data_IF_393082256346
#
_entry.id   IF_393082256346
#
_cell.length_a   1.000
_cell.length_b   1.000
_cell.length_c   1.000
_cell.angle_alpha   90.00
_cell.angle_beta   90.00
_cell.angle_gamma   90.00
#
_symmetry.space_group_name_H-M   'P 1'
#
loop_
_entity.id
_entity.type
_entity.pdbx_description
1 polymer ?
#
# COMPACT_ATOMS: atom_id res chain seq x y z
N UNK A 1 -6.75 14.59 11.31
CA UNK A 1 -6.80 14.41 10.16
C UNK A 1 -5.92 14.94 8.72
N UNK A 2 -4.25 14.05 8.73
CA UNK A 2 -3.29 14.56 8.02
C UNK A 2 -4.14 14.59 6.66
N UNK A 3 -3.91 15.81 5.40
CA UNK A 3 -4.45 16.05 4.60
C UNK A 3 -3.61 14.89 3.95
N UNK A 4 -4.93 13.78 3.15
CA UNK A 4 -4.16 12.85 2.33
C UNK A 4 -3.70 13.45 1.27
N UNK A 5 -1.99 13.25 0.84
CA UNK A 5 -1.17 13.57 0.05
C UNK A 5 -1.85 12.99 -1.37
N UNK A 6 -2.66 13.65 -2.08
CA UNK A 6 -3.10 12.83 -3.33
C UNK A 6 -1.67 12.79 -4.23
N UNK A 7 -1.69 11.33 -4.82
CA UNK A 7 -0.71 10.66 -5.79
C UNK A 7 -0.66 12.16 -6.93
N UNK A 8 -1.58 12.74 -7.01
CA UNK A 8 -1.68 14.16 -8.06
C UNK A 8 -0.48 15.37 -7.39
N UNK A 9 -0.64 15.61 -6.00
CA UNK A 9 0.40 16.63 -5.57
C UNK A 9 1.71 16.14 -5.72
N UNK A 10 2.39 15.22 -6.03
CA UNK A 10 3.38 14.52 -5.86
C UNK A 10 3.62 14.68 -7.47
N UNK A 11 3.13 14.36 -8.20
CA UNK A 11 2.97 14.37 -9.47
C UNK A 11 3.35 15.00 -9.99
N UNK A 12 2.29 17.02 -9.65
CA UNK A 12 2.57 18.24 -9.94
C UNK A 12 3.98 18.24 -9.65
N UNK A 13 4.47 18.44 -8.32
CA UNK A 13 5.60 18.83 -7.94
C UNK A 13 6.81 18.17 -8.97
N UNK A 14 6.83 16.91 -8.95
CA UNK A 14 7.87 16.64 -10.18
C UNK A 14 8.07 17.08 -11.70
N UNK A 15 6.83 16.85 -11.80
CA UNK A 15 6.70 17.90 -13.37
C UNK A 15 7.09 19.28 -13.22
N UNK A 16 6.36 19.91 -12.37
CA UNK A 16 6.93 21.45 -12.04
C UNK A 16 8.96 21.25 -12.12
N UNK A 17 9.23 20.79 -10.82
CA UNK A 17 10.85 20.48 -11.28
C UNK A 17 11.45 20.24 -12.33
N UNK A 18 10.87 19.25 -13.17
CA UNK A 18 11.26 19.07 -14.67
C UNK A 18 10.94 19.69 -15.48
N UNK A 19 10.22 20.77 -15.34
CA UNK A 19 10.07 21.96 -16.34
C UNK A 19 11.19 22.90 -16.30
N UNK A 20 12.09 23.15 -14.77
CA UNK A 20 12.47 24.28 -14.24
C UNK A 20 13.80 23.60 -14.32
N UNK A 21 14.08 23.00 -14.83
CA UNK A 21 15.15 21.92 -15.39
C UNK A 21 16.46 22.88 -15.94
N UNK A 22 17.23 22.92 -15.83
CA UNK A 22 18.63 23.65 -16.99
C UNK A 22 18.87 23.01 -18.47
N UNK A 23 18.38 22.14 -18.36
CA UNK A 23 18.36 20.93 -19.29
C UNK A 23 17.26 21.35 -20.58
N UNK A 24 17.46 21.79 -21.71
CA UNK A 24 16.37 22.12 -22.12
C UNK A 24 15.48 21.18 -23.09
N UNK A 25 16.27 19.88 -23.55
CA UNK A 25 15.89 18.60 -24.12
C UNK A 25 14.78 18.08 -23.01
N UNK A 26 14.98 18.43 -22.09
CA UNK A 26 13.83 17.44 -20.52
C UNK A 26 12.46 19.15 -20.70
N UNK A 27 13.16 20.21 -20.82
CA UNK A 27 11.83 21.21 -20.41
C UNK A 27 10.92 21.46 -21.92
N UNK A 28 11.43 21.03 -22.83
CA UNK A 28 11.09 21.39 -24.27
C UNK A 28 9.86 19.68 -24.26
N UNK A 29 10.26 18.86 -23.97
CA UNK A 29 9.47 17.78 -23.95
C UNK A 29 8.35 18.20 -22.97
N UNK A 30 8.25 18.31 -21.74
CA UNK A 30 7.39 18.86 -20.73
C UNK A 30 6.14 19.68 -21.08
N UNK A 31 6.03 19.93 -22.01
CA UNK A 31 4.98 20.88 -22.21
C UNK A 31 3.54 20.33 -21.69
N UNK A 32 2.70 21.73 -21.68
CA UNK A 32 1.25 21.54 -21.42
C UNK A 32 0.44 20.50 -21.45
N UNK A 33 0.65 20.05 -22.95
CA UNK A 33 -0.24 18.93 -23.44
C UNK A 33 0.42 17.54 -22.88
N UNK A 34 1.26 17.39 -22.86
CA UNK A 34 2.40 16.10 -22.32
C UNK A 34 2.62 16.26 -20.85
N UNK A 35 2.15 17.30 -20.11
CA UNK A 35 1.94 17.29 -18.29
C UNK A 35 0.49 16.41 -18.30
N UNK A 36 -0.68 16.83 -18.57
CA UNK A 36 -1.44 16.97 -18.68
C UNK A 36 -1.98 15.24 -18.93
N UNK A 37 -1.28 14.97 -19.84
CA UNK A 37 -1.14 13.18 -20.94
C UNK A 37 -0.53 12.18 -19.58
N UNK A 38 0.74 12.85 -19.35
CA UNK A 38 1.59 11.83 -18.17
C UNK A 38 0.44 11.83 -16.91
N UNK A 39 0.08 13.07 -16.60
CA UNK A 39 -0.62 12.99 -15.12
C UNK A 39 -2.14 11.77 -15.48
N UNK A 40 -2.49 12.43 -16.78
CA UNK A 40 -3.44 11.17 -17.06
C UNK A 40 -3.33 9.80 -17.05
N UNK A 41 -1.96 9.34 -17.54
CA UNK A 41 -1.52 8.00 -17.41
C UNK A 41 -1.35 7.37 -15.74
N UNK A 42 -0.86 8.54 -14.93
CA UNK A 42 -0.79 7.54 -13.55
C UNK A 42 -2.26 8.36 -12.59
N UNK A 43 -2.75 9.11 -12.97
CA UNK A 43 -4.28 9.12 -12.05
C UNK A 43 -5.30 8.86 -12.78
N UNK A 44 -5.08 8.19 -14.21
CA UNK A 44 -6.48 8.22 -14.77
C UNK A 44 -7.74 8.83 -14.87
N UNK A 45 -7.31 10.40 -15.52
CA UNK A 45 -8.14 10.88 -16.01
C UNK A 45 -8.35 11.03 -17.86
N UNK A 46 -9.80 11.16 -17.73
CA UNK A 46 -10.55 10.96 -19.37
C UNK A 46 -10.08 12.14 -19.95
N UNK A 47 -9.49 12.92 -19.61
CA UNK A 47 -9.05 14.56 -20.09
C UNK A 47 -8.14 13.81 -20.59
N UNK A 48 -7.81 12.65 -21.59
CA UNK A 48 -6.63 12.19 -22.31
C UNK A 48 -6.08 13.55 -23.48
N UNK A 49 -4.89 14.14 -23.08
CA UNK A 49 -4.26 15.04 -23.99
C UNK A 49 -4.19 14.66 -25.68
N UNK A 50 -4.90 13.50 -26.05
CA UNK A 50 -5.05 12.45 -26.90
C UNK A 50 -6.24 12.54 -27.77
N UNK A 51 -6.53 11.87 -28.61
CA UNK A 51 -7.90 11.32 -29.04
C UNK A 51 -8.19 10.01 -28.37
N UNK A 52 -9.54 9.76 -28.53
CA UNK A 52 -10.01 8.51 -27.65
C UNK A 52 -9.63 7.24 -28.37
N UNK A 53 -8.96 7.18 -29.77
CA UNK A 53 -8.75 5.78 -30.37
C UNK A 53 -7.35 5.96 -30.01
N UNK A 54 -6.95 6.61 -28.75
CA UNK A 54 -5.48 6.12 -28.12
C UNK A 54 -5.79 5.91 -26.18
N UNK A 55 -7.02 5.53 -26.43
CA UNK A 55 -7.27 5.13 -25.03
C UNK A 55 -6.42 4.26 -24.13
N UNK A 56 -6.23 3.58 -24.72
CA UNK A 56 -5.14 2.52 -24.53
C UNK A 56 -3.89 2.69 -23.91
N UNK A 57 -3.08 3.71 -24.32
CA UNK A 57 -2.16 4.67 -23.70
C UNK A 57 -2.36 4.61 -22.21
N UNK A 58 -3.44 4.84 -21.68
CA UNK A 58 -3.84 4.38 -20.33
C UNK A 58 -4.20 3.51 -19.27
N UNK A 59 -4.01 2.40 -19.94
CA UNK A 59 -4.26 1.00 -19.95
C UNK A 59 -2.50 0.50 -19.73
N UNK A 60 -1.62 1.12 -19.95
CA UNK A 60 -0.16 1.00 -19.58
C UNK A 60 0.36 0.69 -18.47
N UNK A 61 0.08 2.32 -18.05
CA UNK A 61 1.26 2.64 -16.30
C UNK A 61 0.63 2.37 -15.17
N UNK A 62 -1.21 2.84 -15.31
CA UNK A 62 -1.50 2.46 -13.87
C UNK A 62 -3.16 2.18 -14.46
N UNK A 63 -3.55 0.83 -14.66
CA UNK A 63 -4.90 0.52 -15.66
C UNK A 63 -5.92 0.05 -14.42
N UNK A 64 -6.58 1.61 -14.13
CA UNK A 64 -7.51 1.61 -13.64
C UNK A 64 -8.80 0.82 -13.52
N UNK A 65 -8.91 0.09 -14.86
CA UNK A 65 -9.67 -0.62 -15.36
C UNK A 65 -10.14 -2.35 -14.92
N UNK A 66 -8.64 -2.60 -14.95
CA UNK A 66 -8.53 -3.93 -14.52
C UNK A 66 -7.20 -4.39 -13.38
N UNK A 67 -6.37 -3.45 -13.07
CA UNK A 67 -5.28 -3.32 -12.89
C UNK A 67 -4.09 -4.15 -13.52
N UNK A 68 -4.59 -4.41 -14.91
CA UNK A 68 -3.51 -4.92 -15.53
C UNK A 68 -2.34 -3.84 -16.34
N UNK A 69 -1.39 -3.77 -15.81
CA UNK A 69 -0.39 -2.63 -16.30
C UNK A 69 0.92 -2.85 -16.33
N UNK A 70 1.95 -1.98 -16.34
CA UNK A 70 3.75 -2.76 -16.38
C UNK A 70 4.32 -2.42 -14.86
N UNK A 71 3.48 -1.58 -14.45
CA UNK A 71 4.02 -1.66 -12.94
C UNK A 71 3.99 -2.62 -12.15
N UNK A 72 2.49 -3.85 -12.17
CA UNK A 72 2.23 -5.34 -11.67
C UNK A 72 3.38 -6.15 -11.96
N UNK A 73 3.60 -6.16 -13.38
CA UNK A 73 4.48 -6.80 -14.03
C UNK A 73 5.50 -6.74 -13.67
N UNK A 74 6.29 -5.80 -13.86
CA UNK A 74 7.59 -5.54 -12.92
C UNK A 74 7.58 -5.87 -11.51
N UNK A 75 7.23 -5.15 -10.51
CA UNK A 75 7.36 -5.31 -9.49
C UNK A 75 6.34 -7.12 -8.65
N UNK A 76 5.92 -7.90 -9.44
CA UNK A 76 6.29 -8.78 -9.41
C UNK A 76 7.03 -9.66 -9.66
N UNK A 77 7.72 -9.32 -10.71
CA UNK A 77 8.83 -10.35 -10.73
C UNK A 77 10.10 -9.69 -10.29
N UNK A 78 10.54 -8.47 -9.92
CA UNK A 78 11.38 -8.33 -8.74
C UNK A 78 11.37 -8.60 -8.05
N UNK A 79 9.90 -8.52 -7.36
CA UNK A 79 10.24 -8.76 -5.48
C UNK A 79 9.98 -10.37 -5.89
N UNK A 80 9.27 -10.70 -6.84
CA UNK A 80 9.80 -12.49 -6.70
C UNK A 80 11.11 -12.93 -6.57
N UNK A 81 11.83 -12.03 -7.32
CA UNK A 81 13.39 -12.52 -7.36
C UNK A 81 14.15 -12.27 -6.10
N UNK A 82 13.88 -10.72 -5.58
CA UNK A 82 14.61 -10.89 -4.57
C UNK A 82 14.32 -11.17 -3.09
N UNK A 83 13.05 -11.62 -2.90
CA UNK A 83 12.30 -12.26 -1.69
C UNK A 83 12.29 -14.21 -1.67
N UNK A 84 13.29 -14.74 -2.87
CA UNK A 84 13.19 -15.65 -3.09
C UNK A 84 11.60 -16.55 -3.29
N UNK A 85 10.65 -15.81 -4.12
CA UNK A 85 9.42 -16.40 -4.11
C UNK A 85 8.99 -16.29 -5.95
N UNK A 86 8.65 -18.08 -6.13
CA UNK A 86 8.59 -18.85 -7.19
C UNK A 86 7.83 -17.52 -8.11
N UNK A 87 8.50 -17.25 -9.29
CA UNK A 87 7.49 -16.56 -10.04
C UNK A 87 7.21 -17.49 -11.55
N UNK A 88 5.22 -17.65 -11.52
CA UNK A 88 4.81 -18.70 -12.52
C UNK A 88 4.38 -17.24 -13.24
N UNK A 89 4.69 -15.93 -13.74
CA UNK A 89 4.21 -15.02 -14.60
C UNK A 89 5.04 -14.90 -15.76
N UNK A 90 4.76 -14.55 -16.75
CA UNK A 90 5.71 -14.47 -17.97
C UNK A 90 5.11 -13.35 -18.42
N UNK A 91 5.68 -12.25 -18.35
CA UNK A 91 4.87 -10.88 -19.04
C UNK A 91 5.66 -10.78 -20.46
N UNK A 92 6.58 -11.13 -20.61
CA UNK A 92 7.27 -11.34 -21.85
C UNK A 92 6.21 -11.85 -23.05
N UNK A 93 5.29 -12.60 -22.80
CA UNK A 93 4.91 -13.79 -23.36
C UNK A 93 3.48 -12.40 -23.87
N UNK A 94 2.82 -12.44 -22.32
CA UNK A 94 1.38 -11.27 -22.23
C UNK A 94 2.02 -10.53 -23.21
N UNK A 95 2.78 -9.60 -22.86
CA UNK A 95 3.13 -8.66 -23.82
C UNK A 95 3.31 -8.52 -25.40
N UNK A 96 3.80 -9.64 -25.64
CA UNK A 96 4.17 -9.89 -27.06
C UNK A 96 2.79 -10.46 -27.63
N UNK A 97 1.54 -11.05 -26.85
CA UNK A 97 0.77 -11.30 -27.50
C UNK A 97 -0.96 -10.43 -27.37
N UNK A 98 -0.71 -9.16 -26.73
CA UNK A 98 -1.22 -8.24 -26.92
C UNK A 98 -1.82 -7.70 -28.06
N UNK A 99 -3.07 -7.54 -28.68
CA UNK A 99 -2.66 -6.17 -29.49
C UNK A 99 -3.91 -5.24 -29.03
N UNK A 100 -4.15 -4.19 -29.82
CA UNK A 100 -4.78 -3.21 -29.40
C UNK A 100 -6.00 -3.55 -30.70
N UNK A 101 -7.54 -3.45 -30.06
CA UNK A 101 -8.24 -3.33 -30.87
C UNK A 101 -9.72 -2.77 -30.76
N UNK A 102 -10.94 -2.33 -31.65
CA UNK A 102 -11.74 -1.53 -31.20
C UNK A 102 -12.38 -2.44 -30.05
N UNK A 103 -13.13 -1.59 -29.29
CA UNK A 103 -14.01 -2.52 -28.16
C UNK A 103 -15.47 -0.91 -28.34
N UNK A 104 -16.34 -1.11 -27.48
CA UNK A 104 -17.16 -0.66 -27.10
C UNK A 104 -17.05 0.91 -26.97
N UNK A 105 -17.86 2.23 -27.46
CA UNK A 105 -17.80 3.19 -27.19
C UNK A 105 -16.71 3.80 -28.04
N UNK A 106 -16.24 3.22 -29.43
CA UNK A 106 -15.18 3.66 -29.76
C UNK A 106 -13.78 3.74 -29.09
N UNK A 107 -13.66 2.93 -28.29
CA UNK A 107 -12.08 3.11 -27.49
C UNK A 107 -11.72 1.88 -28.09
N UNK A 108 -10.35 2.68 -28.38
CA UNK A 108 -8.97 1.25 -28.48
C UNK A 108 -8.69 1.03 -27.34
N UNK A 109 -8.63 -0.36 -26.90
CA UNK A 109 -8.36 -0.92 -25.87
C UNK A 109 -7.12 -1.99 -25.86
N UNK A 110 -6.16 -2.42 -24.78
CA UNK A 110 -5.20 -3.46 -25.02
C UNK A 110 -6.28 -4.83 -24.66
N UNK A 111 -6.10 -5.69 -25.76
CA UNK A 111 -6.81 -6.97 -25.86
C UNK A 111 -5.59 -7.91 -25.79
N UNK A 112 -5.95 -8.91 -24.73
CA UNK A 112 -5.31 -10.20 -24.96
C UNK A 112 -5.62 -11.25 -25.57
N UNK A 113 -4.95 -12.27 -25.71
CA UNK A 113 -5.64 -13.88 -26.99
C UNK A 113 -6.76 -14.20 -25.24
N UNK A 114 -7.18 -14.71 -25.99
CA UNK A 114 -8.39 -15.90 -24.80
C UNK A 114 -7.45 -17.14 -24.23
N UNK A 115 -7.06 -17.63 -24.72
CA UNK A 115 -5.81 -18.54 -24.17
C UNK A 115 -4.59 -18.31 -23.26
N UNK A 116 -4.69 -16.99 -22.83
CA UNK A 116 -3.76 -15.79 -21.83
C UNK A 116 -4.84 -15.95 -20.39
N UNK A 117 -5.95 -15.94 -19.96
CA UNK A 117 -6.68 -16.22 -18.86
C UNK A 117 -6.45 -16.77 -17.85
N UNK A 118 -5.13 -18.04 -18.12
CA UNK A 118 -4.74 -18.22 -17.16
C UNK A 118 -3.99 -18.00 -16.55
N UNK A 119 -2.90 -17.11 -17.19
CA UNK A 119 -1.49 -16.59 -17.15
C UNK A 119 -2.26 -14.45 -16.32
N UNK A 120 -3.25 -14.46 -16.79
CA UNK A 120 -3.51 -13.19 -16.06
C UNK A 120 -4.44 -13.95 -14.41
N UNK A 121 -4.93 -14.58 -14.74
CA UNK A 121 -5.18 -15.57 -13.30
C UNK A 121 -3.78 -16.02 -12.75
N UNK A 122 -2.99 -15.81 -12.78
CA UNK A 122 -1.75 -16.43 -12.00
C UNK A 122 -0.99 -15.02 -11.46
N UNK A 123 -1.44 -14.10 -12.31
CA UNK A 123 -0.52 -12.68 -12.05
C UNK A 123 -1.28 -12.43 -10.73
N UNK A 124 -2.75 -11.94 -10.66
CA UNK A 124 -3.41 -11.48 -10.12
C UNK A 124 -3.65 -12.31 -8.35
N UNK A 125 -3.43 -13.65 -8.63
CA UNK A 125 -2.80 -14.77 -7.80
C UNK A 125 -1.75 -14.38 -7.04
N UNK A 126 -0.80 -14.25 -7.96
CA UNK A 126 0.91 -14.11 -7.34
C UNK A 126 1.05 -13.03 -6.86
N UNK A 127 -0.13 -11.51 -6.98
CA UNK A 127 0.21 -10.62 -6.35
C UNK A 127 -0.58 -11.20 -4.84
N UNK A 128 -1.42 -11.73 -4.88
CA UNK A 128 -2.40 -12.15 -3.32
C UNK A 128 -1.30 -12.75 -2.81
N UNK A 129 -0.55 -13.62 -3.34
CA UNK A 129 0.49 -14.28 -2.30
C UNK A 129 1.55 -13.30 -1.69
N UNK A 130 2.07 -12.35 -2.64
CA UNK A 130 3.49 -11.60 -2.36
C UNK A 130 2.66 -10.44 -0.96
N UNK A 131 1.09 -10.16 -1.39
CA UNK A 131 0.90 -9.75 -0.44
C UNK A 131 0.73 -9.98 1.05
N UNK A 132 0.30 -11.32 1.19
CA UNK A 132 0.00 -12.47 2.13
C UNK A 132 1.47 -12.55 2.92
N UNK A 133 2.14 -13.00 2.35
CA UNK A 133 3.40 -13.73 2.24
C UNK A 133 4.34 -12.59 2.49
N UNK A 134 4.68 -11.79 2.05
CA UNK A 134 5.58 -10.98 2.05
C UNK A 134 5.44 -9.40 2.55
N UNK A 135 4.53 -8.83 1.72
CA UNK A 135 3.99 -7.36 1.62
C UNK A 135 3.32 -6.88 3.38
N UNK A 136 2.39 -7.55 3.35
CA UNK A 136 1.86 -7.97 4.91
C UNK A 136 1.94 -8.82 5.61
N UNK A 137 2.87 -9.30 6.01
CA UNK A 137 4.09 -10.56 6.36
C UNK A 137 3.55 -9.67 8.42
N UNK A 138 3.70 -10.77 9.33
CA UNK A 138 2.86 -9.79 10.77
C UNK A 138 4.40 -9.28 10.94
N UNK A 139 5.55 -10.28 10.96
CA UNK A 139 6.51 -9.31 11.62
C UNK A 139 6.70 -7.70 10.73
N UNK A 140 6.66 -7.44 9.49
CA UNK A 140 7.17 -7.08 8.55
C UNK A 140 5.82 -5.53 9.28
N UNK A 141 5.14 -6.05 8.97
CA UNK A 141 4.05 -4.92 9.94
C UNK A 141 3.65 -4.26 11.44
N UNK A 142 4.70 -5.40 12.15
CA UNK A 142 5.06 -5.11 13.27
C UNK A 142 6.34 -3.89 13.76
N UNK A 143 7.17 -4.23 12.82
CA UNK A 143 8.37 -3.11 12.42
C UNK A 143 7.89 -2.32 11.65
N UNK A 144 6.85 -1.93 10.80
CA UNK A 144 6.36 -0.72 10.25
C UNK A 144 5.59 0.24 11.47
N UNK A 145 5.33 -0.56 12.58
CA UNK A 145 4.22 0.04 13.13
C UNK A 145 5.15 0.95 14.50
N UNK A 146 6.57 0.09 14.41
CA UNK A 146 7.47 0.58 15.57
C UNK A 146 7.88 1.90 15.05
N UNK A 147 8.16 2.02 13.58
CA UNK A 147 8.76 2.81 12.85
C UNK A 147 8.23 4.25 12.05
N UNK A 148 6.72 3.65 12.67
CA UNK A 148 5.50 4.99 12.56
C UNK A 148 5.91 5.60 13.51
N UNK A 149 5.59 4.96 14.90
CA UNK A 149 5.55 5.61 16.33
C UNK A 149 6.98 6.43 16.65
N UNK A 150 7.69 6.02 16.19
CA UNK A 150 9.66 6.82 16.47
C UNK A 150 9.28 7.95 15.61
N UNK A 151 9.04 7.94 14.45
CA UNK A 151 9.10 8.72 13.58
C UNK A 151 7.59 10.07 13.85
N UNK A 152 6.18 9.25 14.44
CA UNK A 152 5.50 9.90 14.68
C UNK A 152 6.16 11.26 15.87
N UNK A 153 6.77 10.69 17.05
CA UNK A 153 7.21 10.78 18.47
C UNK A 153 8.33 11.97 18.13
N UNK A 154 9.34 12.02 16.74
CA UNK A 154 10.44 12.76 16.32
C UNK A 154 9.83 13.69 15.60
N UNK A 155 8.96 13.80 14.58
CA UNK A 155 8.86 15.01 13.61
C UNK A 155 8.51 16.00 14.32
N UNK A 156 8.29 16.39 15.72
CA UNK A 156 7.32 17.82 16.07
C UNK A 156 9.26 18.31 16.62
N UNK A 157 10.00 17.41 16.72
CA UNK A 157 11.55 18.30 17.45
C UNK A 157 12.41 18.42 16.15
N UNK A 158 12.03 17.35 14.67
CA UNK A 158 13.18 17.98 13.73
C UNK A 158 12.49 19.13 12.80
N UNK A 159 13.41 19.83 12.06
CA UNK A 159 13.03 20.47 10.96
C UNK A 159 13.47 20.09 10.07
N UNK A 160 12.95 20.21 8.75
CA UNK A 160 13.56 20.39 7.73
C UNK A 160 13.26 21.25 6.94
N UNK A 161 14.24 21.65 5.77
CA UNK A 161 14.33 22.68 4.38
C UNK A 161 13.16 22.65 3.82
N UNK A 162 12.51 23.76 3.44
CA UNK A 162 11.28 23.83 2.48
C UNK A 162 12.17 24.77 0.86
N UNK A 163 11.14 24.92 0.16
CA UNK A 163 11.59 24.85 -1.42
C UNK A 163 11.79 26.81 -1.12
N UNK A 164 11.54 27.80 -0.27
CA UNK A 164 11.58 29.21 0.00
C UNK A 164 13.19 29.12 0.63
N UNK A 165 13.54 28.39 1.55
CA UNK A 165 14.60 28.15 2.01
C UNK A 165 14.73 28.09 3.90
N UNK A 166 13.24 28.38 3.92
CA UNK A 166 13.12 28.47 5.46
C UNK A 166 12.66 26.40 6.02
N UNK A 167 13.24 27.00 7.32
CA UNK A 167 12.79 25.62 7.81
C UNK A 167 11.34 25.25 8.78
N UNK A 168 11.10 23.65 8.45
CA UNK A 168 9.69 23.67 8.77
C UNK A 168 9.84 22.17 9.71
N UNK A 169 8.81 22.57 10.68
CA UNK A 169 8.18 21.09 11.28
C UNK A 169 8.92 19.52 10.66
N UNK A 170 8.81 18.41 10.02
CA UNK A 170 9.07 17.16 9.60
C UNK A 170 8.37 16.92 8.97
N UNK A 171 7.13 17.04 10.38
CA UNK A 171 5.35 16.45 10.01
C UNK A 171 4.99 17.32 8.80
N UNK A 172 5.48 18.35 8.46
CA UNK A 172 4.59 19.28 7.46
C UNK A 172 5.64 19.14 5.76
N UNK A 173 6.60 18.11 6.37
CA UNK A 173 7.49 18.15 4.81
C UNK A 173 6.94 17.59 3.44
N UNK A 174 5.49 16.98 3.78
CA UNK A 174 4.79 16.42 2.50
C UNK A 174 4.10 17.77 1.70
N UNK A 175 4.05 19.03 2.53
CA UNK A 175 3.44 20.16 1.96
C UNK A 175 4.54 21.16 0.96
N UNK A 176 5.79 20.69 1.20
CA UNK A 176 6.95 21.17 -0.13
C UNK A 176 7.42 20.23 -0.57
N UNK A 177 7.21 20.40 -1.84
CA UNK A 177 8.65 19.19 -2.86
C UNK A 177 9.57 19.13 -2.44
N UNK A 178 10.24 20.09 -2.09
CA UNK A 178 12.06 20.29 -1.68
C UNK A 178 12.27 19.34 -0.88
N UNK A 179 11.45 20.04 0.68
CA UNK A 179 11.01 19.06 1.91
C UNK A 179 10.67 17.89 1.59
N UNK A 180 9.65 17.11 0.94
CA UNK A 180 9.64 15.91 0.93
C UNK A 180 10.65 15.07 -0.06
N UNK A 181 10.94 15.71 -0.76
CA UNK A 181 12.14 15.06 -1.84
C UNK A 181 13.27 14.61 -0.79
N UNK A 182 13.38 15.61 0.25
CA UNK A 182 14.59 15.08 1.48
C UNK A 182 14.44 13.93 2.19
N UNK A 183 12.82 13.69 2.65
CA UNK A 183 12.11 12.62 3.40
C UNK A 183 12.95 11.28 2.86
N UNK A 184 13.93 10.62 3.24
CA UNK A 184 13.98 9.35 2.58
C UNK A 184 14.81 8.69 4.32
N UNK A 185 15.20 7.68 4.01
CA UNK A 185 15.90 6.21 5.08
C UNK A 185 16.86 6.84 5.78
N UNK A 186 17.54 7.95 5.49
CA UNK A 186 18.58 8.60 6.16
C UNK A 186 18.00 9.29 7.37
N UNK A 187 16.73 9.69 7.33
CA UNK A 187 16.00 9.89 8.91
C UNK A 187 16.04 8.72 9.62
N UNK A 188 15.77 7.77 9.12
CA UNK A 188 16.09 6.08 10.34
C UNK A 188 17.39 6.60 11.32
N UNK A 189 18.50 6.41 10.64
CA UNK A 189 19.99 6.64 10.86
C UNK A 189 20.07 7.91 11.47
N UNK A 190 19.80 9.23 11.29
CA UNK A 190 19.73 10.77 11.98
C UNK A 190 18.93 10.50 13.27
N UNK A 191 17.63 9.84 13.28
CA UNK A 191 17.15 10.03 14.20
C UNK A 191 18.54 9.02 15.43
N UNK A 192 18.20 7.34 14.91
CA UNK A 192 18.81 6.59 16.01
C UNK A 192 20.21 7.27 16.45
N UNK A 193 21.05 7.51 15.83
CA UNK A 193 22.33 8.67 16.16
C UNK A 193 22.56 9.96 16.53
N UNK A 194 21.84 10.67 16.11
CA UNK A 194 22.06 11.97 16.25
C UNK A 194 22.43 12.27 17.23
N UNK A 195 22.42 11.58 18.76
CA UNK A 195 22.35 12.08 19.92
C UNK A 195 23.88 12.40 20.33
N UNK A 196 24.68 11.44 19.81
CA UNK A 196 26.01 11.59 19.57
C UNK A 196 26.73 12.43 18.98
N UNK A 197 26.22 13.05 18.40
CA UNK A 197 26.62 14.52 17.93
C UNK A 197 26.18 16.11 17.76
N UNK A 198 26.74 16.93 18.44
CA UNK A 198 26.02 18.29 18.99
C UNK A 198 25.57 19.09 17.46
N UNK A 199 23.86 18.71 17.66
CA UNK A 199 22.98 19.38 16.86
C UNK A 199 22.12 20.54 17.43
N UNK A 200 21.30 20.98 16.73
CA UNK A 200 20.16 21.99 17.37
C UNK A 200 18.86 21.28 17.37
N UNK A 201 18.85 19.88 18.26
CA UNK A 201 17.72 19.27 18.61
C UNK A 201 17.91 18.88 19.64
N UNK A 202 16.43 19.01 20.73
CA UNK A 202 16.52 19.00 22.17
C UNK A 202 16.32 16.75 21.91
N UNK A 203 17.60 16.77 21.94
CA UNK A 203 17.68 14.85 21.83
C UNK A 203 17.35 14.51 23.22
N UNK A 204 17.31 14.85 24.43
CA UNK A 204 16.81 14.63 25.92
C UNK A 204 15.91 14.96 25.83
N UNK A 205 14.74 15.25 25.17
CA UNK A 205 13.39 15.71 24.98
C UNK A 205 12.70 13.50 24.84
N UNK A 206 11.62 13.81 26.12
CA UNK A 206 11.24 12.42 26.13
C UNK A 206 10.56 11.59 24.81
N UNK A 207 10.04 12.40 23.75
CA UNK A 207 9.72 11.44 22.74
C UNK A 207 10.98 11.85 21.61
N UNK A 208 11.51 11.80 21.55
CA UNK A 208 13.62 11.68 21.09
C UNK A 208 14.09 10.73 21.47
N UNK A 209 14.03 10.42 22.63
CA UNK A 209 14.34 9.34 23.56
C UNK A 209 13.27 8.64 23.05
N UNK A 210 11.94 8.37 23.31
CA UNK A 210 11.66 7.13 23.02
C UNK A 210 11.62 6.70 21.31
N UNK A 211 11.47 7.70 20.42
CA UNK A 211 11.64 6.92 19.17
C UNK A 211 13.18 6.83 18.78
N UNK A 212 14.11 7.51 19.61
CA UNK A 212 15.68 6.37 19.58
C UNK A 212 15.54 5.14 19.82
N UNK A 213 14.84 4.79 20.93
CA UNK A 213 14.51 3.57 21.96
C UNK A 213 13.90 2.85 20.45
N UNK A 214 12.97 3.11 20.25
CA UNK A 214 11.93 2.56 18.73
C UNK A 214 12.50 1.83 17.70
N UNK A 215 13.55 2.63 17.72
CA UNK A 215 14.37 2.71 16.32
C UNK A 215 15.66 1.54 16.77
N UNK A 216 16.23 1.44 17.68
CA UNK A 216 17.26 0.28 18.38
C UNK A 216 16.45 -1.05 18.56
N UNK A 217 15.21 -0.82 19.18
CA UNK A 217 14.79 -2.02 18.81
C UNK A 217 14.57 -2.71 18.11
N UNK A 218 14.48 -2.25 16.82
CA UNK A 218 14.41 -2.72 15.72
C UNK A 218 15.56 -3.60 15.70
N UNK A 219 16.65 -2.71 15.75
CA UNK A 219 18.28 -3.00 15.45
C UNK A 219 18.49 -4.29 16.35
N UNK A 220 18.29 -4.57 17.33
CA UNK A 220 17.94 -5.02 18.68
C UNK A 220 17.19 -6.60 18.79
N UNK A 221 16.16 -6.83 17.47
CA UNK A 221 14.99 -7.45 17.25
C UNK A 221 13.81 -7.93 18.15
N UNK A 222 14.15 -6.62 19.06
CA UNK A 222 12.89 -6.19 19.78
C UNK A 222 11.49 -5.59 19.68
N UNK A 223 11.08 -6.28 18.46
CA UNK A 223 9.89 -6.41 17.70
C UNK A 223 8.54 -6.54 18.20
N UNK A 224 7.62 -5.89 18.21
CA UNK A 224 6.26 -5.67 18.87
C UNK A 224 5.77 -7.43 18.49
N UNK A 225 5.19 -8.13 19.09
CA UNK A 225 4.57 -9.10 18.86
C UNK A 225 3.03 -9.59 18.62
N UNK A 226 2.96 -10.57 17.96
CA UNK A 226 1.51 -10.95 17.28
C UNK A 226 0.65 -11.21 18.88
N UNK A 227 -0.14 -11.28 19.10
CA UNK A 227 -0.86 -11.55 19.95
C UNK A 227 -1.96 -12.72 19.71
N UNK A 228 -2.53 -12.61 18.23
CA UNK A 228 -3.32 -13.19 17.73
C UNK A 228 -3.99 -12.49 16.19
N UNK A 229 -5.30 -12.62 15.79
CA UNK A 229 -5.68 -12.61 14.57
C UNK A 229 -6.96 -12.54 14.93
N UNK A 230 -8.14 -12.06 14.04
CA UNK A 230 -9.44 -12.49 13.22
C UNK A 230 -9.93 -12.11 12.18
N UNK A 231 -10.64 -12.94 11.39
CA UNK A 231 -11.44 -12.35 10.15
C UNK A 231 -12.56 -11.29 10.45
N UNK A 232 -12.70 -10.02 9.92
CA UNK A 232 -13.35 -9.36 9.91
C UNK A 232 -14.73 -9.66 8.95
N UNK A 233 -15.93 -9.88 9.54
CA UNK A 233 -17.08 -10.02 8.93
C UNK A 233 -17.48 -8.64 8.19
N UNK A 234 -17.10 -7.34 8.22
CA UNK A 234 -17.39 -6.00 7.48
C UNK A 234 -16.05 -5.42 7.24
N UNK A 235 -15.38 -5.80 6.77
CA UNK A 235 -14.11 -5.37 6.22
C UNK A 235 -13.87 -3.47 6.60
N UNK A 236 -13.22 -3.30 7.70
CA UNK A 236 -12.95 -1.52 7.70
C UNK A 236 -13.81 -0.66 8.29
N UNK A 237 -14.73 -1.11 8.53
CA UNK A 237 -15.96 -0.91 9.40
C UNK A 237 -15.91 -0.69 10.98
N UNK A 238 -14.54 -1.18 11.43
CA UNK A 238 -15.03 -1.70 12.91
C UNK A 238 -14.35 -0.48 13.54
N UNK A 239 -14.21 0.19 14.28
CA UNK A 239 -13.06 0.72 14.94
C UNK A 239 -12.17 0.10 15.72
N UNK A 240 -10.88 0.29 15.40
CA UNK A 240 -9.38 -0.63 15.88
C UNK A 240 -8.91 -0.26 17.08
N UNK A 241 -9.20 0.88 17.58
CA UNK A 241 -8.53 1.85 18.39
C UNK A 241 -9.62 1.32 19.68
N UNK A 242 -11.02 1.38 19.28
CA UNK A 242 -12.27 0.63 20.76
C UNK A 242 -11.85 -0.77 20.74
N UNK A 243 -11.59 -1.36 19.63
CA UNK A 243 -11.15 -3.24 19.65
C UNK A 243 -9.81 -3.46 20.29
N UNK A 244 -8.76 -2.70 20.44
CA UNK A 244 -7.60 -2.79 21.13
C UNK A 244 -8.10 -2.16 22.76
N UNK A 245 -9.25 -1.12 22.77
CA UNK A 245 -9.83 -0.80 24.28
C UNK A 245 -10.53 -2.10 25.23
N UNK A 246 -11.12 -2.05 24.15
CA UNK A 246 -12.25 -3.96 24.92
C UNK A 246 -11.26 -4.73 25.51
N UNK A 247 -10.31 -5.51 24.21
CA UNK A 247 -9.47 -6.07 24.57
C UNK A 247 -8.54 -5.94 25.58
N UNK A 248 -8.34 -5.12 25.82
CA UNK A 248 -7.29 -4.46 26.98
C UNK A 248 -7.99 -4.42 28.60
N UNK A 249 -9.39 -4.00 28.25
CA UNK A 249 -10.49 -4.11 29.25
C UNK A 249 -10.24 -5.37 30.21
N UNK A 250 -10.20 -6.60 29.38
CA UNK A 250 -10.43 -8.02 29.68
C UNK A 250 -9.63 -8.82 29.93
N UNK A 251 -8.09 -7.88 30.04
CA UNK A 251 -6.85 -8.25 30.29
C UNK A 251 -6.88 -8.39 32.34
N UNK A 252 -7.91 -8.04 32.66
CA UNK A 252 -8.00 -7.66 34.31
C UNK A 252 -6.71 -6.23 34.65
N UNK A 253 -6.12 -5.62 34.03
CA UNK A 253 -4.93 -4.91 34.64
C UNK A 253 -3.93 -5.15 34.24
N UNK A 254 -3.65 -6.25 33.11
CA UNK A 254 -2.04 -6.66 33.27
C UNK A 254 -1.59 -5.92 32.08
N UNK A 255 -2.26 -5.87 30.59
CA UNK A 255 -1.71 -4.66 29.67
C UNK A 255 -2.74 -3.23 29.75
N UNK A 256 -2.22 -2.22 28.90
CA UNK A 256 -2.70 -1.35 28.99
C UNK A 256 -3.89 -1.03 27.72
N UNK A 257 -4.80 -0.22 27.45
CA UNK A 257 -5.11 0.16 25.90
C UNK A 257 -4.08 0.76 25.15
N UNK A 258 -3.18 1.48 25.64
CA UNK A 258 -1.86 1.89 24.83
C UNK A 258 -0.66 0.68 24.59
N UNK A 259 -1.06 -0.12 25.04
CA UNK A 259 -0.05 -1.31 24.56
C UNK A 259 -0.68 -1.93 23.65
N UNK A 260 -1.73 -2.06 23.21
CA UNK A 260 -2.19 -2.82 22.10
C UNK A 260 -2.71 -2.49 20.91
N UNK A 261 -2.28 -2.45 19.67
CA UNK A 261 -2.09 -2.24 18.66
C UNK A 261 -2.69 -3.47 17.72
N UNK A 262 -4.04 -2.92 17.21
CA UNK A 262 -4.85 -3.24 15.84
C UNK A 262 -4.85 -3.23 14.96
N UNK A 263 -4.11 -3.72 13.85
CA UNK A 263 -4.13 -3.70 12.43
C UNK A 263 -4.95 -4.93 11.52
N UNK A 264 -5.17 -4.22 10.36
CA UNK A 264 -6.60 -4.76 9.59
C UNK A 264 -5.32 -4.84 8.31
N UNK A 265 -5.61 -6.30 7.82
CA UNK A 265 -4.92 -6.25 6.36
C UNK A 265 -6.10 -6.75 5.33
N UNK A 266 -5.61 -6.29 3.88
CA UNK A 266 -6.78 -6.21 3.09
C UNK A 266 -6.08 -7.31 2.08
N UNK A 267 -6.52 -7.82 1.71
CA UNK A 267 -6.05 -9.04 0.60
C UNK A 267 -7.03 -9.50 -0.55
N UNK A 268 -6.17 -8.18 -1.65
CA UNK A 268 -7.55 -8.70 -2.76
C UNK A 268 -6.54 -8.62 -4.12
N UNK A 269 -6.84 -9.48 -5.34
CA UNK A 269 -7.11 -9.20 -6.41
C UNK A 269 -6.69 -7.36 -7.10
N UNK A 270 -6.75 -6.37 -6.33
CA UNK A 270 -6.82 -5.21 -7.12
C UNK A 270 -7.69 -4.33 -7.05
N UNK A 271 -9.01 -5.05 -6.97
CA UNK A 271 -10.33 -4.12 -7.16
C UNK A 271 -11.08 -4.49 -5.96
N UNK A 272 -10.77 -4.25 -5.00
CA UNK A 272 -11.81 -5.02 -3.66
C UNK A 272 -12.27 -6.06 -3.71
N UNK A 273 -13.42 -6.28 -3.63
CA UNK A 273 -14.23 -7.38 -3.55
C UNK A 273 -14.95 -7.57 -4.90
N UNK A 274 -14.32 -7.02 -5.99
CA UNK A 274 -14.78 -7.45 -7.00
C UNK A 274 -13.87 -7.98 -7.73
N UNK A 275 -14.49 -8.88 -8.53
CA UNK A 275 -13.49 -9.61 -9.77
C UNK A 275 -12.80 -8.75 -11.05
N UNK A 276 -11.65 -8.74 -11.32
CA UNK A 276 -11.05 -7.74 -12.21
C UNK A 276 -11.05 -8.50 -13.56
N UNK A 277 -11.24 -9.39 -13.84
CA UNK A 277 -11.46 -10.25 -14.81
C UNK A 277 -12.58 -9.97 -15.43
N UNK A 278 -13.77 -9.20 -14.84
CA UNK A 278 -14.73 -8.93 -15.89
C UNK A 278 -14.49 -7.92 -16.48
N UNK A 279 -13.47 -7.21 -16.07
CA UNK A 279 -12.72 -5.94 -16.44
C UNK A 279 -12.02 -6.13 -18.12
N UNK A 280 -11.34 -7.56 -17.80
CA UNK A 280 -10.22 -7.10 -18.85
C UNK A 280 -10.82 -7.49 -19.92
N UNK A 281 -9.92 -7.42 -21.67
CA UNK A 281 -10.79 -7.68 -22.67
C UNK A 281 -9.80 -8.45 -23.24
N UNK A 282 -10.27 -9.42 -24.08
CA UNK A 282 -9.43 -10.47 -24.58
C UNK A 282 -9.87 -10.59 -26.12
N UNK A 283 -9.44 -11.30 -27.03
CA UNK A 283 -9.64 -11.57 -28.38
C UNK A 283 -9.54 -12.92 -28.78
N UNK A 284 -10.52 -12.95 -29.55
CA UNK A 284 -10.45 -14.09 -30.74
C UNK A 284 -10.65 -13.93 -31.80
N UNK A 285 -10.55 -15.23 -33.17
CA UNK A 285 -10.88 -14.95 -34.43
C UNK A 285 -11.92 -13.81 -34.66
N UNK A 286 -12.64 -13.75 -34.19
CA UNK A 286 -14.03 -12.73 -34.03
C UNK A 286 -13.97 -11.51 -33.59
N UNK A 287 -12.71 -11.06 -33.46
CA UNK A 287 -12.52 -10.06 -32.55
C UNK A 287 -12.80 -9.89 -31.15
N UNK A 288 -12.74 -8.35 -30.66
CA UNK A 288 -12.73 -8.48 -29.26
C UNK A 288 -14.13 -8.69 -28.62
N UNK A 289 -13.34 -9.32 -27.03
CA UNK A 289 -14.45 -9.84 -26.16
C UNK A 289 -14.37 -9.73 -24.74
N UNK A 290 -15.23 -9.67 -23.85
CA UNK A 290 -15.07 -10.12 -22.59
C UNK A 290 -16.00 -11.45 -22.32
N UNK A 291 -15.10 -12.24 -21.37
CA UNK A 291 -15.71 -13.24 -20.42
C UNK A 291 -16.95 -13.50 -19.68
N UNK A 292 -17.72 -13.80 -19.96
CA UNK A 292 -18.83 -13.68 -18.99
C UNK A 292 -18.50 -14.85 -17.71
N UNK A 293 -19.20 -14.73 -17.01
CA UNK A 293 -19.03 -15.23 -15.40
C UNK A 293 -19.07 -16.80 -15.83
N UNK A 294 -19.66 -17.79 -16.44
CA UNK A 294 -19.74 -18.84 -16.96
C UNK A 294 -18.50 -19.55 -17.76
N UNK A 295 -17.76 -18.13 -18.45
CA UNK A 295 -16.36 -18.79 -19.36
C UNK A 295 -15.32 -18.71 -18.42
N UNK A 296 -15.29 -18.62 -17.43
CA UNK A 296 -14.51 -18.33 -16.19
C UNK A 296 -13.92 -20.13 -15.79
N UNK A 297 -12.92 -20.26 -15.29
CA UNK A 297 -12.18 -20.83 -14.77
C UNK A 297 -12.80 -21.57 -13.89
N UNK A 298 -13.32 -23.03 -13.14
CA UNK A 298 -14.59 -23.11 -11.77
C UNK A 298 -12.98 -22.81 -10.61
N UNK A 299 -11.74 -22.80 -11.28
CA UNK A 299 -10.64 -22.80 -10.27
C UNK A 299 -10.68 -21.33 -9.66
N UNK A 300 -11.22 -20.80 -10.53
CA UNK A 300 -11.47 -18.92 -9.77
C UNK A 300 -11.85 -18.94 -8.60
N UNK A 301 -11.24 -17.86 -7.61
CA UNK A 301 -11.84 -17.91 -6.31
C UNK A 301 -13.01 -17.59 -6.14
N UNK A 302 -13.83 -17.59 -5.42
CA UNK A 302 -15.27 -17.11 -4.72
C UNK A 302 -15.82 -15.96 -4.13
N UNK A 303 -14.14 -15.36 -3.90
CA UNK A 303 -14.33 -14.18 -3.30
C UNK A 303 -12.94 -13.56 -3.79
N UNK A 304 -12.46 -12.49 -3.75
CA UNK A 304 -11.58 -11.92 -4.39
C UNK A 304 -10.93 -10.77 -3.41
N UNK A 305 -11.50 -10.59 -2.34
CA UNK A 305 -10.53 -9.63 -1.41
C UNK A 305 -10.85 -10.84 0.32
N UNK A 306 -9.75 -10.78 0.61
CA UNK A 306 -9.62 -11.38 2.36
C UNK A 306 -9.41 -10.14 3.08
N UNK A 307 -9.89 -10.12 4.45
CA UNK A 307 -9.45 -8.82 5.54
C UNK A 307 -9.05 -9.92 6.85
N UNK A 308 -8.17 -9.62 7.41
CA UNK A 308 -7.78 -10.12 8.41
C UNK A 308 -7.64 -9.01 9.15
N UNK A 309 -7.87 -8.81 10.61
CA UNK A 309 -7.11 -8.03 11.98
C UNK A 309 -6.42 -8.53 12.37
N UNK A 310 -5.06 -7.90 12.98
CA UNK A 310 -4.01 -8.55 13.42
C UNK A 310 -3.79 -7.59 14.96
N UNK A 311 -3.89 -8.60 16.01
CA UNK A 311 -3.51 -7.79 16.83
C UNK A 311 -2.13 -7.86 17.50
N UNK A 312 -1.21 -6.42 18.05
CA UNK A 312 0.25 -6.66 18.43
C UNK A 312 -0.21 -6.46 19.48
N UNK A 313 0.47 -6.40 20.20
CA UNK A 313 1.15 -6.27 21.89
C UNK A 313 3.18 -5.39 21.70
N UNK A 314 2.66 -4.38 22.07
CA UNK A 314 4.20 -3.64 22.42
C UNK A 314 5.29 -3.79 22.79
N UNK A 315 4.85 -4.58 23.96
CA UNK A 315 5.75 -5.53 24.60
C UNK A 315 6.16 -6.80 24.43
N UNK A 316 7.51 -7.16 24.75
CA UNK A 316 8.20 -8.64 24.16
C UNK A 316 7.62 -9.61 26.00
N UNK A 317 6.88 -8.97 26.85
CA UNK A 317 6.48 -9.79 27.66
C UNK A 317 5.87 -10.88 27.37
N UNK A 318 6.02 -12.26 27.59
CA UNK A 318 5.25 -13.49 27.65
C UNK A 318 3.73 -13.38 27.92
N UNK A 319 3.75 -12.94 29.36
CA UNK A 319 3.06 -12.90 30.28
C UNK A 319 1.76 -12.40 30.04
N UNK A 320 2.31 -10.98 29.29
CA UNK A 320 1.35 -10.00 28.78
C UNK A 320 0.40 -10.62 27.87
N UNK A 321 1.53 -10.86 26.79
CA UNK A 321 1.48 -11.40 25.45
C UNK A 321 0.22 -12.26 25.63
N UNK A 322 0.32 -13.62 26.47
CA UNK A 322 -0.62 -14.66 26.84
C UNK A 322 -1.99 -14.37 27.26
N UNK A 323 -2.02 -12.92 28.14
CA UNK A 323 -2.89 -12.48 28.76
C UNK A 323 -3.99 -11.65 27.65
N UNK A 324 -2.97 -10.72 26.55
CA UNK A 324 -3.72 -10.12 25.35
C UNK A 324 -4.41 -11.23 24.45
N UNK A 325 -3.92 -12.43 24.48
CA UNK A 325 -4.59 -13.79 23.28
C UNK A 325 -5.53 -14.44 24.45
N UNK A 326 -5.56 -14.17 25.70
CA UNK A 326 -7.10 -15.04 26.40
C UNK A 326 -8.03 -13.83 26.06
N UNK A 327 -7.81 -12.94 26.14
CA UNK A 327 -8.74 -11.72 26.34
C UNK A 327 -8.94 -11.44 24.86
N UNK A 328 -8.11 -11.52 23.48
CA UNK A 328 -8.91 -11.66 22.54
C UNK A 328 -9.91 -12.27 22.18
N UNK A 329 -9.32 -13.99 22.59
CA UNK A 329 -10.56 -15.37 22.48
C UNK A 329 -11.83 -15.25 23.40
N UNK A 330 -12.04 -14.33 24.68
CA UNK A 330 -12.92 -13.94 25.10
C UNK A 330 -13.91 -12.82 23.97
N UNK A 331 -12.84 -11.92 24.09
CA UNK A 331 -13.77 -11.20 23.20
C UNK A 331 -14.26 -11.43 21.89
N UNK A 332 -13.79 -12.16 20.98
CA UNK A 332 -14.17 -12.63 20.33
C UNK A 332 -15.58 -13.36 20.48
N UNK A 333 -15.70 -14.40 21.33
CA UNK A 333 -16.98 -15.17 21.49
C UNK A 333 -17.73 -14.06 22.39
N UNK A 334 -17.72 -12.86 22.64
CA UNK A 334 -19.01 -11.79 23.24
C UNK A 334 -19.52 -11.16 22.15
N UNK A 335 -18.29 -10.95 20.63
CA UNK A 335 -18.66 -10.37 19.35
C UNK A 335 -19.71 -11.65 18.68
N UNK A 336 -19.51 -12.73 18.86
CA UNK A 336 -20.10 -13.65 18.14
C UNK A 336 -21.51 -13.93 19.08
N UNK A 337 -22.07 -13.47 20.35
CA UNK A 337 -23.26 -13.99 20.47
C UNK A 337 -24.11 -12.43 20.63
N UNK A 338 -23.31 -11.60 20.84
CA UNK A 338 -24.01 -9.80 20.44
C UNK A 338 -24.91 -9.71 19.04
N UNK A 339 -23.75 -10.89 18.07
CA UNK A 339 -24.42 -10.62 16.48
C UNK A 339 -25.50 -12.15 16.47
N UNK A 340 -26.37 -12.99 17.66
CA UNK A 340 -26.93 -13.59 17.39
C UNK A 340 -28.13 -13.17 17.60
N UNK A 341 -27.85 -12.13 18.67
CA UNK A 341 -29.02 -11.77 19.66
C UNK A 341 -29.68 -10.73 18.52
N UNK A 342 -29.21 -10.00 17.77
CA UNK A 342 -29.76 -9.17 16.76
C UNK A 342 -30.75 -9.74 15.73
N UNK A 343 -30.85 -11.16 15.67
CA UNK A 343 -31.63 -11.77 14.06
C UNK A 343 -33.09 -11.67 14.88
#
# INVERSE_FOLDING_TARGET
MAPTLTFGILTDILVEHLRNTNRPSIRDFFTTRNVAFIKACIEFFRSIGRPLSKFFLLEIVANKKCGVDVDKLDYILRDCHYTGYSSIVDPSRLISTAKIMPCDNELNQICWPAKAVGNIIDLFQRRANLHHDVYQHPTVIGVDLILRDAFVKAAPHLQIRCSDGEFRPLGEASEDPVAFSHVTNWLHQFIQHGRHVKLDVDWDHPDMLEATRLLESVSNRELFKVAGSFTERSPGQRDLTKAAEEIAALTSGQVQAGEIECRSRKISWGMKDKNPMENIRFYAEKGSMRLSRTEFPTTLPRAFEDAETIVFLKSQDSHKRQSTRAALDEWLKQQVSECCSVR
#
